data_IF_318844920368
#
_entry.id   IF_318844920368
#
_cell.length_a   1.000
_cell.length_b   1.000
_cell.length_c   1.000
_cell.angle_alpha   90.00
_cell.angle_beta   90.00
_cell.angle_gamma   90.00
#
_symmetry.space_group_name_H-M   'P 1'
#
loop_
_entity.id
_entity.type
_entity.pdbx_description
1 polymer ?
#
# COMPACT_ATOMS: atom_id res chain seq x y z
N UNK A 1 -3.75 3.49 -14.95
CA UNK A 1 -3.69 2.12 -15.21
C UNK A 1 -4.14 1.56 -13.62
N UNK A 2 -4.29 0.34 -13.79
CA UNK A 2 -4.87 -0.34 -12.18
C UNK A 2 -3.35 -0.39 -11.85
N UNK A 3 -3.24 -0.74 -10.23
CA UNK A 3 -1.82 -0.81 -10.09
C UNK A 3 -2.05 -2.23 -9.48
N UNK A 4 -3.18 -2.80 -9.32
CA UNK A 4 -3.47 -4.14 -9.14
C UNK A 4 -3.57 -4.93 -10.39
N UNK A 5 -2.73 -5.78 -10.15
CA UNK A 5 -3.82 -6.78 -11.39
C UNK A 5 -3.73 -7.95 -11.69
N UNK A 6 -3.47 -8.25 -10.08
CA UNK A 6 -4.04 -10.18 -9.79
C UNK A 6 -5.41 -10.09 -8.68
N UNK A 7 -6.04 -9.80 -10.18
CA UNK A 7 -7.61 -10.04 -9.25
C UNK A 7 -8.39 -11.34 -8.82
N UNK A 8 -8.78 -11.08 -7.61
CA UNK A 8 -9.39 -12.33 -7.11
C UNK A 8 -11.26 -12.34 -6.56
N UNK A 9 -12.07 -12.84 -6.11
CA UNK A 9 -13.07 -12.65 -5.85
C UNK A 9 -13.37 -13.66 -4.83
N UNK A 10 -14.69 -13.28 -3.30
CA UNK A 10 -15.02 -13.93 -2.49
C UNK A 10 -16.60 -14.13 -2.87
N UNK A 11 -16.81 -15.21 -2.92
CA UNK A 11 -18.05 -16.09 -2.88
C UNK A 11 -18.73 -15.61 -1.24
N UNK A 12 -19.97 -14.86 -1.11
CA UNK A 12 -20.83 -14.87 0.07
C UNK A 12 -22.09 -15.37 -0.10
N UNK A 13 -23.09 -15.18 0.46
CA UNK A 13 -24.73 -15.89 0.53
C UNK A 13 -24.92 -14.30 -0.34
N UNK A 14 -24.79 -13.26 -0.81
CA UNK A 14 -25.45 -12.13 -1.08
C UNK A 14 -24.58 -12.23 -2.15
N UNK A 15 -23.84 -13.03 -2.82
CA UNK A 15 -23.41 -12.88 -4.35
C UNK A 15 -21.94 -12.66 -3.71
N UNK A 16 -21.09 -12.09 -5.00
CA UNK A 16 -19.83 -12.44 -5.02
C UNK A 16 -19.01 -11.19 -5.10
N UNK A 17 -17.81 -10.91 -4.09
CA UNK A 17 -16.82 -9.57 -3.70
C UNK A 17 -16.10 -9.47 -4.45
N UNK A 18 -15.34 -8.74 -5.29
CA UNK A 18 -14.28 -8.27 -6.02
C UNK A 18 -13.51 -8.21 -5.10
N UNK A 19 -11.86 -8.36 -5.33
CA UNK A 19 -10.99 -8.03 -4.91
C UNK A 19 -10.00 -8.06 -5.53
N UNK A 20 -8.34 -7.62 -4.56
CA UNK A 20 -6.95 -8.27 -5.45
C UNK A 20 -6.45 -9.16 -4.62
N UNK A 21 -5.10 -9.16 -5.09
CA UNK A 21 -3.83 -9.80 -4.36
C UNK A 21 -2.93 -8.92 -3.97
N UNK A 22 -2.63 -8.74 -2.55
CA UNK A 22 -1.37 -8.13 -2.05
C UNK A 22 -0.56 -9.44 -1.77
N UNK A 23 1.15 -8.87 -2.31
CA UNK A 23 2.02 -9.94 -1.55
C UNK A 23 2.57 -9.73 0.03
N UNK A 24 1.88 -10.63 1.12
CA UNK A 24 3.06 -9.85 2.37
C UNK A 24 3.41 -11.03 3.30
N UNK A 25 3.84 -11.05 4.31
CA UNK A 25 4.50 -12.42 5.34
C UNK A 25 3.13 -12.26 6.46
N UNK A 26 2.94 -13.61 6.82
CA UNK A 26 2.48 -14.22 7.98
C UNK A 26 3.69 -14.24 8.74
N UNK A 27 3.56 -14.27 10.03
CA UNK A 27 4.36 -14.52 11.15
C UNK A 27 3.72 -15.35 12.11
N UNK A 28 4.13 -16.20 12.17
CA UNK A 28 3.13 -17.67 12.64
C UNK A 28 4.13 -18.90 13.14
N UNK A 29 4.62 -18.39 14.11
CA UNK A 29 6.30 -19.02 14.74
C UNK A 29 7.44 -19.49 13.52
N UNK A 30 7.16 -19.43 12.53
CA UNK A 30 7.89 -18.47 11.60
C UNK A 30 7.33 -17.67 10.30
N UNK A 31 8.10 -17.50 9.34
CA UNK A 31 7.37 -16.18 8.44
C UNK A 31 7.04 -17.01 7.28
N UNK A 32 5.96 -16.74 6.75
CA UNK A 32 5.18 -17.39 5.10
C UNK A 32 4.75 -16.25 4.57
N UNK A 33 5.43 -16.45 3.50
CA UNK A 33 4.77 -15.41 1.90
C UNK A 33 3.61 -16.14 2.16
N UNK A 34 2.43 -14.82 1.47
CA UNK A 34 0.92 -15.11 1.83
C UNK A 34 0.54 -13.78 0.55
N UNK A 35 -0.74 -14.23 -0.17
CA UNK A 35 -1.20 -13.35 -0.34
C UNK A 35 -2.42 -13.01 0.17
N UNK A 36 -2.24 -11.68 0.31
CA UNK A 36 -3.47 -11.27 1.15
C UNK A 36 -5.02 -10.75 -0.01
N UNK A 37 -5.76 -11.40 0.59
CA UNK A 37 -7.11 -11.19 -0.46
C UNK A 37 -7.64 -9.93 0.17
N UNK A 38 -7.77 -8.86 -0.50
CA UNK A 38 -8.21 -7.28 -0.51
C UNK A 38 -9.23 -7.35 -0.86
N UNK A 39 -10.71 -6.79 -0.45
CA UNK A 39 -11.78 -6.95 -0.84
C UNK A 39 -12.88 -5.69 -1.42
N UNK A 40 -13.22 -5.00 -1.87
CA UNK A 40 -14.34 -4.59 -2.53
C UNK A 40 -14.90 -4.02 -0.63
N UNK A 41 -15.54 -4.90 -0.19
CA UNK A 41 -16.35 -4.42 1.04
C UNK A 41 -15.20 -3.76 2.30
N UNK A 42 -14.08 -3.93 2.35
CA UNK A 42 -13.24 -3.34 3.03
C UNK A 42 -12.82 -4.66 3.93
N UNK A 43 -12.74 -6.27 3.53
CA UNK A 43 -12.66 -7.09 4.63
C UNK A 43 -11.25 -7.73 3.55
N UNK A 44 -10.46 -7.90 4.78
CA UNK A 44 -9.20 -8.53 4.14
C UNK A 44 -9.17 -9.88 4.94
N UNK A 45 -8.60 -10.67 4.10
CA UNK A 45 -8.20 -12.63 3.93
C UNK A 45 -7.15 -12.55 4.32
N UNK A 46 -6.49 -12.66 5.56
CA UNK A 46 -4.56 -12.74 6.11
C UNK A 46 -4.30 -14.28 6.84
N UNK A 47 -4.80 -15.35 6.30
CA UNK A 47 -5.49 -16.41 7.14
C UNK A 47 -6.56 -16.37 8.21
N UNK A 48 -7.39 -15.60 7.51
CA UNK A 48 -8.41 -15.52 8.33
C UNK A 48 -9.10 -14.11 7.72
N UNK A 49 -10.81 -13.97 7.39
CA UNK A 49 -11.00 -12.93 6.67
C UNK A 49 -11.56 -11.92 8.09
N UNK A 50 -11.04 -10.86 7.86
CA UNK A 50 -11.08 -9.53 9.42
C UNK A 50 -11.62 -8.23 8.53
N UNK A 51 -11.64 -7.32 9.31
CA UNK A 51 -11.70 -6.04 9.46
C UNK A 51 -10.84 -5.34 8.77
N UNK A 52 -10.37 -3.78 7.88
CA UNK A 52 -9.19 -3.50 7.89
C UNK A 52 -8.86 -2.30 9.50
N UNK A 53 -9.69 -2.51 9.97
CA UNK A 53 -8.82 -2.20 11.74
C UNK A 53 -8.14 -2.93 12.33
N UNK A 54 -8.80 -4.29 12.42
CA UNK A 54 -8.36 -5.97 13.01
C UNK A 54 -7.04 -5.88 11.92
N UNK A 55 -6.61 -5.53 10.52
CA UNK A 55 -5.58 -5.88 10.05
C UNK A 55 -4.92 -4.97 10.34
N UNK A 56 -4.75 -3.56 10.52
CA UNK A 56 -4.07 -2.63 11.40
C UNK A 56 -3.48 -3.09 12.51
N UNK A 57 -4.40 -3.64 13.51
CA UNK A 57 -4.07 -4.40 14.91
C UNK A 57 -2.97 -5.55 14.38
N UNK A 58 -3.36 -6.59 13.70
CA UNK A 58 -2.54 -7.64 13.24
C UNK A 58 -0.79 -7.25 12.68
N UNK A 59 -1.15 -5.86 11.97
CA UNK A 59 0.11 -5.27 11.60
C UNK A 59 0.78 -4.92 12.59
N UNK A 60 0.68 -4.41 13.61
CA UNK A 60 0.78 -3.65 14.79
C UNK A 60 1.46 -4.65 15.89
N UNK A 61 0.54 -5.79 15.59
CA UNK A 61 1.32 -6.94 16.74
C UNK A 61 2.15 -7.78 16.10
N UNK A 62 2.83 -7.40 14.80
CA UNK A 62 3.93 -8.11 14.13
C UNK A 62 3.12 -9.73 13.82
N UNK A 63 1.85 -9.58 13.54
CA UNK A 63 1.25 -11.43 12.71
C UNK A 63 1.67 -10.60 11.26
N UNK A 64 1.41 -9.48 10.78
CA UNK A 64 1.54 -9.42 9.25
C UNK A 64 2.46 -8.36 9.38
N UNK A 65 3.62 -8.59 8.80
CA UNK A 65 4.75 -8.41 8.50
C UNK A 65 5.61 -8.03 7.20
N UNK A 66 6.33 -6.87 6.54
CA UNK A 66 6.77 -7.20 5.52
C UNK A 66 8.80 -7.29 5.63
N UNK A 67 8.79 -8.01 6.53
CA UNK A 67 10.07 -8.36 7.17
C UNK A 67 10.35 -9.66 7.35
N UNK A 68 11.41 -9.88 7.23
CA UNK A 68 12.21 -11.83 7.92
C UNK A 68 12.89 -11.56 8.06
N UNK A 69 13.84 -11.20 9.59
CA UNK A 69 15.10 -11.05 10.29
C UNK A 69 16.04 -12.79 9.35
N UNK A 70 17.34 -11.80 9.63
CA UNK A 70 18.25 -12.70 9.13
C UNK A 70 18.63 -14.01 10.23
N UNK A 71 18.79 -15.17 10.11
CA UNK A 71 18.75 -16.71 10.74
C UNK A 71 17.17 -17.23 11.05
N UNK A 72 16.14 -16.78 10.12
CA UNK A 72 14.56 -16.76 10.89
C UNK A 72 14.00 -17.80 9.11
N UNK A 73 13.46 -19.07 9.21
CA UNK A 73 12.79 -19.87 8.18
C UNK A 73 11.87 -19.03 7.53
N UNK A 74 11.78 -18.53 5.98
CA UNK A 74 11.01 -18.31 5.33
C UNK A 74 10.22 -19.30 4.89
N UNK A 75 8.83 -19.55 4.89
CA UNK A 75 8.12 -20.69 4.26
C UNK A 75 7.22 -20.02 2.88
N UNK A 76 7.25 -21.03 1.69
CA UNK A 76 6.36 -20.67 0.52
C UNK A 76 5.37 -22.05 0.40
N UNK A 77 3.95 -22.15 1.22
CA UNK A 77 3.29 -23.03 0.80
C UNK A 77 3.44 -24.13 0.36
N UNK A 78 3.48 -25.21 0.35
CA UNK A 78 3.56 -26.13 -0.78
C UNK A 78 4.72 -26.37 -1.85
N UNK A 79 5.67 -25.37 -1.85
CA UNK A 79 7.24 -25.20 -2.95
C UNK A 79 8.45 -25.10 -1.53
N UNK A 80 8.35 -24.52 -0.77
CA UNK A 80 9.64 -24.30 -0.12
C UNK A 80 9.98 -23.89 1.55
N UNK A 81 11.16 -24.06 1.78
CA UNK A 81 11.70 -23.43 3.31
C UNK A 81 12.79 -23.31 3.04
N UNK A 82 13.24 -21.93 3.38
CA UNK A 82 14.31 -21.09 3.04
C UNK A 82 14.95 -20.71 4.52
N UNK A 83 16.37 -20.50 4.75
CA UNK A 83 16.78 -19.61 5.66
C UNK A 83 17.06 -18.00 5.35
N UNK A 84 16.58 -17.26 5.93
CA UNK A 84 16.99 -15.96 5.32
C UNK A 84 18.20 -15.35 5.89
N UNK A 85 18.76 -14.95 4.98
CA UNK A 85 20.21 -14.50 5.34
C UNK A 85 20.57 -13.05 5.36
N UNK A 86 19.41 -12.46 4.65
CA UNK A 86 19.23 -11.04 4.68
C UNK A 86 17.88 -10.77 4.16
N UNK A 87 17.29 -9.79 4.17
CA UNK A 87 16.03 -9.31 4.04
C UNK A 87 15.68 -7.66 4.22
N UNK A 88 15.42 -6.92 2.71
CA UNK A 88 14.91 -5.67 3.13
C UNK A 88 14.22 -5.53 1.91
N UNK A 89 12.96 -5.31 2.96
CA UNK A 89 11.42 -4.56 2.41
C UNK A 89 11.76 -3.50 1.74
N UNK A 90 10.83 -2.96 0.42
CA UNK A 90 10.60 -1.88 -0.37
C UNK A 90 9.84 -1.05 0.51
N UNK A 91 9.41 -1.07 1.38
CA UNK A 91 8.49 -0.06 2.14
C UNK A 91 8.57 -0.62 3.41
N UNK A 92 7.88 0.18 4.25
CA UNK A 92 7.48 0.12 5.69
C UNK A 92 6.14 -1.02 5.70
N UNK A 93 6.02 -1.01 7.39
CA UNK A 93 4.60 -1.94 7.33
C UNK A 93 3.22 -0.82 7.19
N UNK A 94 3.36 0.53 7.34
CA UNK A 94 2.76 1.84 7.06
C UNK A 94 2.40 1.85 5.33
N UNK A 95 3.48 1.18 4.91
CA UNK A 95 3.12 1.36 3.35
C UNK A 95 2.69 0.28 3.42
N UNK A 96 2.55 -1.16 3.49
CA UNK A 96 1.31 -1.98 3.06
C UNK A 96 -0.06 -1.73 3.35
N UNK A 97 -0.34 -0.98 4.57
CA UNK A 97 -1.24 -0.27 5.28
C UNK A 97 -1.91 0.36 4.27
N UNK A 98 -1.37 1.42 3.59
CA UNK A 98 -1.59 2.42 2.93
C UNK A 98 -1.53 1.31 1.37
N UNK A 99 -1.10 0.96 0.92
CA UNK A 99 -1.45 -0.39 -0.26
C UNK A 99 -3.54 -0.95 -0.12
N UNK A 100 -3.16 -1.63 0.92
CA UNK A 100 -4.80 -2.47 1.31
C UNK A 100 -5.61 -1.19 1.00
N UNK A 101 -5.37 -0.25 1.93
CA UNK A 101 -6.46 1.05 1.86
C UNK A 101 -6.70 1.43 0.31
N UNK A 102 -5.75 1.83 -0.41
CA UNK A 102 -5.45 2.23 -1.95
C UNK A 102 -6.68 1.21 -2.79
N UNK A 103 -6.19 -0.36 -2.86
CA UNK A 103 -6.93 -1.04 -3.28
C UNK A 103 -8.21 -0.91 -2.81
N UNK A 104 -8.65 -0.84 -1.29
CA UNK A 104 -10.49 -0.80 -1.27
C UNK A 104 -11.03 0.33 -2.01
N UNK A 105 -10.14 1.74 -2.43
CA UNK A 105 -10.82 2.39 -3.01
C UNK A 105 -10.68 2.31 -3.97
N UNK A 106 -9.83 1.64 -5.16
CA UNK A 106 -10.12 1.54 -6.30
C UNK A 106 -10.97 0.10 -6.88
N UNK A 107 -11.12 -0.27 -5.51
CA UNK A 107 -11.90 -1.53 -6.13
C UNK A 107 -13.81 -0.75 -5.95
N UNK A 108 -14.05 0.22 -4.91
CA UNK A 108 -14.53 1.30 -4.96
C UNK A 108 -14.93 1.80 -5.87
N UNK A 109 -14.28 2.52 -7.32
CA UNK A 109 -13.99 3.76 -7.64
C UNK A 109 -13.80 4.84 -6.96
N UNK A 110 -13.52 5.03 -6.02
CA UNK A 110 -13.16 6.08 -5.24
C UNK A 110 -11.44 6.75 -5.79
N UNK A 111 -10.98 8.04 -6.06
CA UNK A 111 -10.25 8.23 -6.58
C UNK A 111 -8.75 7.58 -5.38
N UNK A 112 -7.81 7.20 -6.15
CA UNK A 112 -6.60 6.70 -4.98
C UNK A 112 -5.47 8.04 -4.91
N UNK A 113 -4.70 7.10 -4.23
CA UNK A 113 -3.86 8.35 -3.47
C UNK A 113 -3.34 8.76 -5.12
N UNK A 114 -2.83 8.14 -5.93
CA UNK A 114 -2.13 8.61 -7.59
C UNK A 114 -3.18 9.80 -8.07
N UNK A 115 -4.49 9.40 -8.21
CA UNK A 115 -5.31 9.92 -8.90
C UNK A 115 -5.63 11.69 -7.96
N UNK A 116 -5.63 11.48 -6.58
CA UNK A 116 -5.30 12.64 -5.93
C UNK A 116 -4.03 13.86 -6.29
N UNK A 117 -3.19 12.77 -6.33
CA UNK A 117 -1.92 13.39 -6.94
C UNK A 117 -1.93 14.26 -8.11
N UNK A 118 -2.54 13.03 -9.05
CA UNK A 118 -2.46 13.68 -10.34
C UNK A 118 -3.70 15.10 -10.59
N UNK A 119 -4.69 15.09 -9.67
CA UNK A 119 -5.62 16.15 -9.86
C UNK A 119 -4.92 17.42 -9.28
N UNK A 120 -4.47 17.00 -7.87
CA UNK A 120 -3.78 18.53 -7.53
C UNK A 120 -2.91 19.04 -8.04
N UNK A 121 -1.52 18.39 -9.02
CA UNK A 121 -0.74 19.26 -9.78
C UNK A 121 -1.83 19.42 -10.70
N UNK A 122 -2.54 19.12 -11.22
CA UNK A 122 -3.30 19.63 -12.25
C UNK A 122 -3.79 21.39 -11.62
N UNK A 123 -4.42 21.43 -10.40
CA UNK A 123 -4.74 22.34 -9.61
C UNK A 123 -3.36 23.87 -9.42
N UNK A 124 -2.28 22.65 -8.82
CA UNK A 124 -1.51 23.66 -8.83
C UNK A 124 -0.62 23.81 -10.42
N UNK A 125 -0.95 23.73 -11.43
CA UNK A 125 -0.74 24.04 -12.55
C UNK A 125 -1.23 25.17 -13.12
N UNK A 126 -2.79 25.49 -12.79
CA UNK A 126 -3.66 25.87 -13.29
C UNK A 126 -3.65 27.73 -12.56
N UNK A 127 -2.92 27.31 -10.97
CA UNK A 127 -3.42 28.26 -10.05
C UNK A 127 -2.55 27.45 -8.43
N UNK A 128 -1.28 28.19 -8.25
CA UNK A 128 -0.99 27.47 -6.92
C UNK A 128 -1.37 27.82 -5.56
N UNK A 129 -2.60 27.05 -4.84
CA UNK A 129 -2.96 28.01 -3.80
C UNK A 129 -2.85 26.92 -3.11
N UNK A 130 -2.91 27.51 -1.94
CA UNK A 130 -2.83 26.64 -0.42
C UNK A 130 -3.19 25.11 -0.29
N UNK A 131 -4.61 24.86 -0.64
CA UNK A 131 -5.84 24.14 -0.93
C UNK A 131 -5.11 23.16 -1.79
N UNK A 132 -4.47 23.60 -3.06
CA UNK A 132 -4.07 22.47 -3.86
C UNK A 132 -2.91 21.82 -2.90
N UNK A 133 -1.78 22.61 -2.70
CA UNK A 133 -0.62 22.34 -2.23
C UNK A 133 -1.09 21.31 -0.68
N UNK A 134 -2.09 21.67 -0.06
CA UNK A 134 -2.51 20.94 0.97
C UNK A 134 -2.97 19.74 0.34
N UNK A 135 -3.96 19.13 -0.75
CA UNK A 135 -4.08 18.04 -1.09
C UNK A 135 -3.34 17.64 -1.73
N UNK A 136 -2.35 18.21 -2.70
CA UNK A 136 -0.59 17.57 -3.02
C UNK A 136 -0.45 16.25 -1.42
N UNK A 137 0.66 17.55 -0.64
CA UNK A 137 0.80 17.09 0.50
C UNK A 137 -0.03 15.47 1.12
N UNK A 138 -1.37 15.73 1.15
CA UNK A 138 -2.52 14.81 1.77
C UNK A 138 -2.10 13.04 0.98
N UNK A 139 -2.70 13.50 -0.48
CA UNK A 139 -1.94 12.64 -1.07
C UNK A 139 -1.04 12.01 -1.36
N UNK A 140 0.01 12.74 -1.41
CA UNK A 140 1.49 12.20 -1.78
C UNK A 140 1.75 11.31 0.08
N UNK A 141 1.14 11.73 1.25
CA UNK A 141 1.59 10.85 2.63
C UNK A 141 0.92 9.56 2.04
N UNK A 142 -0.14 9.44 1.96
CA UNK A 142 -1.22 8.27 1.61
C UNK A 142 -0.61 7.37 -0.01
N UNK A 143 0.25 7.50 -0.22
CA UNK A 143 1.05 6.83 -1.49
C UNK A 143 2.20 6.01 -0.37
N UNK A 144 1.94 4.97 -1.03
CA UNK A 144 2.91 4.00 -0.22
C UNK A 144 4.24 4.28 -1.36
N UNK A 145 5.07 3.86 -0.67
CA UNK A 145 6.50 4.63 -1.58
C UNK A 145 7.27 3.59 -2.13
N UNK A 146 6.52 2.51 -2.72
CA UNK A 146 7.35 1.75 -3.70
C UNK A 146 6.11 2.22 -4.79
N UNK A 147 5.09 2.61 -4.80
CA UNK A 147 4.14 3.08 -5.72
C UNK A 147 5.00 4.51 -5.95
N UNK A 148 5.46 5.52 -4.89
CA UNK A 148 6.11 6.54 -5.71
C UNK A 148 7.04 6.45 -6.64
N UNK A 149 8.17 5.34 -6.45
CA UNK A 149 8.95 5.25 -7.22
C UNK A 149 8.81 4.70 -8.56
N UNK A 150 7.45 4.50 -9.02
CA UNK A 150 6.74 3.90 -10.18
C UNK A 150 5.78 5.23 -10.73
N UNK A 151 5.66 6.20 -9.76
CA UNK A 151 4.59 7.49 -10.16
C UNK A 151 5.71 8.52 -11.04
N UNK A 152 6.74 8.46 -10.09
CA UNK A 152 7.57 9.78 -9.84
C UNK A 152 9.43 9.28 -10.41
N UNK A 153 9.04 8.04 -10.54
CA UNK A 153 10.59 7.40 -10.63
C UNK A 153 11.59 7.12 -10.04
N UNK A 154 12.72 6.28 -10.08
CA UNK A 154 13.85 7.02 -9.24
C UNK A 154 14.73 7.51 -8.70
N UNK A 155 14.13 8.93 -9.81
CA UNK A 155 14.62 10.50 -9.83
C UNK A 155 13.73 11.39 -9.83
N UNK A 156 12.78 10.67 -8.35
CA UNK A 156 12.32 12.05 -7.64
C UNK A 156 13.21 13.18 -6.76
N UNK A 157 14.09 12.53 -6.74
CA UNK A 157 15.36 13.59 -6.40
C UNK A 157 15.95 14.94 -7.78
N UNK A 158 15.20 14.31 -8.55
CA UNK A 158 15.38 15.38 -9.79
C UNK A 158 14.90 16.12 -10.22
N UNK A 159 13.25 16.02 -9.82
CA UNK A 159 11.93 16.50 -9.71
C UNK A 159 12.09 18.37 -8.72
N UNK A 160 12.80 19.03 -8.85
CA UNK A 160 13.14 19.68 -8.03
C UNK A 160 11.35 20.79 -7.88
N UNK A 161 10.55 20.67 -8.83
CA UNK A 161 9.45 21.56 -8.96
C UNK A 161 8.29 20.70 -7.79
N UNK A 162 8.31 19.22 -7.89
CA UNK A 162 7.33 18.84 -7.14
C UNK A 162 8.25 18.55 -5.61
N UNK A 163 9.36 18.62 -5.31
CA UNK A 163 10.20 18.84 -4.61
C UNK A 163 9.51 19.87 -3.72
N UNK A 164 9.49 21.03 -3.85
CA UNK A 164 9.04 22.39 -3.09
C UNK A 164 7.95 22.34 -2.93
N UNK A 165 6.93 21.55 -3.52
CA UNK A 165 5.66 21.17 -2.82
C UNK A 165 5.70 20.71 -1.48
N UNK A 166 6.36 19.79 -1.43
CA UNK A 166 6.70 19.14 0.26
C UNK A 166 7.53 19.78 1.07
N UNK A 167 8.07 20.97 1.07
CA UNK A 167 8.49 22.07 1.59
C UNK A 167 7.65 22.63 2.59
N UNK A 168 8.49 23.24 4.01
CA UNK A 168 7.44 23.89 5.06
C UNK A 168 7.06 24.95 3.97
N UNK A 169 5.94 25.82 3.84
CA UNK A 169 6.14 27.46 3.17
C UNK A 169 7.03 28.25 4.11
N UNK A 170 7.50 29.20 3.61
CA UNK A 170 8.23 30.18 4.44
C UNK A 170 7.28 30.91 4.91
N UNK A 171 6.34 30.93 5.93
CA UNK A 171 5.54 32.25 6.12
C UNK A 171 6.14 33.67 6.47
N UNK A 172 6.12 34.60 5.45
CA UNK A 172 6.45 35.78 5.52
C UNK A 172 5.52 36.63 5.72
#
# INVERSE_FOLDING_TARGET
MPFYKYNTNRETADGVVPGVFLPAVIHNIHHYFTLLGVYKDGMIDCWGLITFEEFVAKTKSGWVTNTVPAGRTFGIHHLAYLTVTASEPEGTIDDLVKDVRNAIEELNGRPTAQERIADAIRAIAENETHEARAAFISAYADLPCFHRKYIFGSRMEKHKDIQRLLEPTKDT
#
